data_IF_931423437179
#
_entry.id   IF_931423437179
#
_cell.length_a   1.000
_cell.length_b   1.000
_cell.length_c   1.000
_cell.angle_alpha   90.00
_cell.angle_beta   90.00
_cell.angle_gamma   90.00
#
_symmetry.space_group_name_H-M   'P 1'
#
loop_
_entity.id
_entity.type
_entity.pdbx_description
1 polymer ?
#
# COMPACT_ATOMS: atom_id res chain seq x y z
N UNK A 1 19.54 -2.05 2.41
CA UNK A 1 18.43 -1.62 1.52
C UNK A 1 17.63 -2.68 1.18
N UNK A 2 16.85 -3.01 2.80
CA UNK A 2 15.71 -3.30 2.78
C UNK A 2 14.61 -2.25 2.89
N UNK A 3 13.46 -2.05 2.13
CA UNK A 3 12.44 -1.45 2.33
C UNK A 3 11.28 -1.56 2.88
N UNK A 4 10.53 -0.84 3.79
CA UNK A 4 9.56 -1.26 4.54
C UNK A 4 8.78 -0.29 4.06
N UNK A 5 6.80 -0.51 3.89
CA UNK A 5 6.07 -0.26 3.36
C UNK A 5 4.68 -0.40 4.32
N UNK A 6 3.81 0.48 4.30
CA UNK A 6 2.40 -0.01 4.62
C UNK A 6 1.30 0.42 3.65
N UNK A 7 0.26 -0.61 3.21
CA UNK A 7 -0.18 -0.08 2.42
C UNK A 7 -1.86 -0.10 3.06
N UNK A 8 -2.48 1.25 3.20
CA UNK A 8 -3.71 0.94 3.56
C UNK A 8 -5.10 0.90 2.72
N UNK A 9 -5.88 0.11 3.39
CA UNK A 9 -7.09 -0.29 2.16
C UNK A 9 -8.18 0.04 3.10
N UNK A 10 -9.46 0.43 2.57
CA UNK A 10 -10.83 0.89 3.88
C UNK A 10 -11.80 0.15 2.31
N UNK A 11 -13.37 -0.40 2.54
CA UNK A 11 -14.27 -0.55 1.69
C UNK A 11 -15.59 -0.48 2.90
N UNK A 12 -16.66 -0.27 2.54
CA UNK A 12 -17.28 0.48 3.15
C UNK A 12 -18.13 -1.03 3.47
N UNK A 13 -17.93 -2.20 2.71
CA UNK A 13 -18.44 -3.20 2.80
C UNK A 13 -17.94 -4.41 3.75
N UNK A 14 -18.03 -4.80 4.78
CA UNK A 14 -16.97 -5.54 5.52
C UNK A 14 -16.99 -7.31 4.89
N UNK A 15 -17.93 -7.50 4.18
CA UNK A 15 -17.87 -8.44 3.36
C UNK A 15 -16.61 -8.51 2.73
N UNK A 16 -16.39 -7.63 1.55
CA UNK A 16 -15.21 -7.12 0.63
C UNK A 16 -14.19 -7.28 2.05
N UNK A 17 -13.80 -6.29 2.53
CA UNK A 17 -13.03 -6.15 3.70
C UNK A 17 -12.25 -7.81 4.48
N UNK A 18 -13.46 -8.72 4.39
CA UNK A 18 -13.19 -10.28 4.79
C UNK A 18 -12.25 -11.11 3.65
N UNK A 19 -13.14 -10.69 2.57
CA UNK A 19 -12.86 -11.61 1.00
C UNK A 19 -10.96 -10.91 0.71
N UNK A 20 -10.65 -9.73 1.16
CA UNK A 20 -9.47 -8.66 0.74
C UNK A 20 -8.18 -9.59 1.69
N UNK A 21 -8.92 -9.49 2.92
CA UNK A 21 -8.14 -10.09 3.94
C UNK A 21 -7.51 -11.54 3.53
N UNK A 22 -8.56 -12.17 3.34
CA UNK A 22 -8.17 -14.18 2.48
C UNK A 22 -7.07 -13.60 1.62
N UNK A 23 -7.56 -12.71 0.74
CA UNK A 23 -6.40 -12.45 -0.84
C UNK A 23 -5.36 -12.31 -0.14
N UNK A 24 -5.21 -11.65 1.05
CA UNK A 24 -3.63 -11.33 1.13
C UNK A 24 -2.71 -12.57 2.26
N UNK A 25 -3.82 -13.39 2.94
CA UNK A 25 -3.22 -14.11 4.12
C UNK A 25 -3.38 -15.73 3.57
N UNK A 26 -4.08 -16.00 2.87
CA UNK A 26 -4.38 -17.39 2.44
C UNK A 26 -4.08 -18.52 0.95
N UNK A 27 -2.99 -17.41 0.32
CA UNK A 27 -2.52 -17.73 -0.73
C UNK A 27 -1.06 -18.82 -0.87
N UNK A 28 -0.34 -18.74 1.11
CA UNK A 28 0.66 -19.24 1.14
C UNK A 28 1.49 -19.47 -0.56
N UNK A 29 1.62 -18.52 -0.77
CA UNK A 29 3.26 -18.60 -2.15
C UNK A 29 2.23 -18.85 -3.47
N UNK A 30 0.67 -19.43 -3.31
CA UNK A 30 0.27 -19.99 -4.63
C UNK A 30 -0.10 -19.12 -5.21
N UNK A 31 0.00 -19.14 -6.74
CA UNK A 31 -0.87 -17.96 -7.77
C UNK A 31 -2.53 -18.73 -7.96
N UNK A 32 -2.62 -19.91 -7.92
CA UNK A 32 -3.53 -20.12 -8.11
C UNK A 32 -4.66 -20.13 -6.91
N UNK A 33 -4.54 -20.28 -6.03
CA UNK A 33 -5.04 -19.70 -4.43
C UNK A 33 -5.15 -18.28 -4.89
N UNK A 34 -4.07 -17.44 -5.04
CA UNK A 34 -4.26 -16.29 -4.88
C UNK A 34 -5.33 -15.60 -5.94
N UNK A 35 -5.30 -16.11 -6.78
CA UNK A 35 -6.63 -16.36 -8.34
C UNK A 35 -7.93 -16.54 -8.36
N UNK A 36 -8.05 -17.54 -7.44
CA UNK A 36 -9.48 -18.41 -7.07
C UNK A 36 -9.73 -16.92 -5.61
N UNK A 37 -8.84 -16.24 -4.68
CA UNK A 37 -9.52 -15.32 -3.77
C UNK A 37 -9.88 -13.71 -4.79
N UNK A 38 -8.94 -13.74 -5.47
CA UNK A 38 -9.41 -12.62 -6.03
C UNK A 38 -10.74 -12.29 -7.10
N UNK A 39 -11.24 -13.89 -7.61
CA UNK A 39 -12.53 -13.87 -8.14
C UNK A 39 -13.14 -14.03 -7.38
N UNK A 40 -13.53 -13.91 -6.11
CA UNK A 40 -14.33 -14.21 -5.07
C UNK A 40 -14.44 -13.08 -4.55
N UNK A 41 -13.45 -11.92 -4.47
CA UNK A 41 -13.42 -10.47 -4.51
C UNK A 41 -14.31 -9.81 -5.63
N UNK A 42 -14.11 -10.38 -6.45
CA UNK A 42 -14.19 -9.08 -8.08
C UNK A 42 -14.52 -10.96 -9.28
N UNK A 43 -15.27 -11.71 -9.58
CA UNK A 43 -15.66 -12.81 -10.63
C UNK A 43 -14.65 -12.00 -11.91
N UNK A 44 -15.04 -10.87 -12.16
CA UNK A 44 -14.39 -10.30 -13.46
C UNK A 44 -13.04 -9.83 -13.95
N UNK A 45 -12.34 -10.20 -12.39
CA UNK A 45 -11.03 -10.26 -11.99
C UNK A 45 -9.73 -10.90 -12.81
N UNK A 46 -9.94 -11.72 -13.56
CA UNK A 46 -9.31 -12.62 -14.08
C UNK A 46 -8.01 -11.66 -14.59
N UNK A 47 -8.12 -11.13 -15.57
CA UNK A 47 -7.29 -10.26 -16.21
C UNK A 47 -6.45 -9.26 -15.59
N UNK A 48 -6.61 -8.75 -14.68
CA UNK A 48 -6.24 -8.16 -13.87
C UNK A 48 -5.19 -8.79 -12.51
N UNK A 49 -5.68 -9.77 -11.72
CA UNK A 49 -5.42 -10.62 -11.33
C UNK A 49 -3.56 -10.79 -11.88
N UNK A 50 -4.15 -11.50 -13.16
CA UNK A 50 -3.13 -11.95 -14.14
C UNK A 50 -1.44 -11.22 -14.51
N UNK A 51 -2.24 -10.09 -14.97
CA UNK A 51 -1.26 -8.84 -14.80
C UNK A 51 -0.22 -8.33 -13.18
N UNK A 52 -0.87 -8.38 -12.55
CA UNK A 52 -0.33 -8.51 -11.30
C UNK A 52 0.46 -9.57 -10.54
N UNK A 53 0.15 -10.64 -11.54
CA UNK A 53 1.37 -11.89 -11.08
C UNK A 53 2.41 -11.73 -12.05
N UNK A 54 2.04 -11.28 -13.34
CA UNK A 54 3.23 -11.55 -14.33
C UNK A 54 4.08 -10.52 -13.90
N UNK A 55 3.75 -9.23 -13.35
CA UNK A 55 4.80 -8.37 -12.47
C UNK A 55 5.61 -8.22 -11.53
N UNK A 56 5.35 -9.27 -10.50
CA UNK A 56 5.68 -10.09 -9.27
C UNK A 56 6.63 -10.56 -9.45
N UNK A 57 7.71 -10.96 -8.99
CA UNK A 57 8.72 -12.36 -9.17
C UNK A 57 8.43 -13.62 -8.13
N UNK A 58 7.82 -13.45 -7.21
CA UNK A 58 7.40 -14.06 -6.08
C UNK A 58 6.31 -13.48 -5.03
N UNK A 59 5.39 -14.25 -5.64
CA UNK A 59 3.61 -14.07 -4.34
C UNK A 59 3.94 -14.67 -3.14
N UNK A 60 4.57 -15.16 -2.77
CA UNK A 60 5.41 -15.34 -0.65
C UNK A 60 6.32 -14.27 -0.81
N UNK A 61 7.02 -13.48 -1.26
CA UNK A 61 7.74 -12.63 -1.28
C UNK A 61 7.30 -10.79 -1.16
N UNK A 62 6.37 -11.05 -2.83
CA UNK A 62 6.21 -9.89 -2.88
C UNK A 62 4.12 -9.18 -2.88
N UNK A 63 3.95 -10.09 -2.03
CA UNK A 63 2.09 -10.04 -2.26
C UNK A 63 2.03 -10.66 -0.33
N UNK A 64 2.90 -11.49 0.35
CA UNK A 64 2.34 -11.71 1.43
C UNK A 64 3.24 -11.07 2.35
N UNK A 65 1.81 -10.29 3.26
CA UNK A 65 2.23 -9.07 4.04
C UNK A 65 2.98 -10.07 5.57
N UNK A 66 4.09 -8.73 6.06
CA UNK A 66 4.57 -9.67 7.53
C UNK A 66 3.79 -9.67 8.22
N UNK A 67 2.61 -8.52 8.52
CA UNK A 67 1.50 -8.15 9.21
C UNK A 67 0.62 -7.06 8.58
N UNK A 68 -0.53 -8.06 8.92
CA UNK A 68 -1.98 -6.97 8.93
C UNK A 68 -3.03 -6.85 10.05
N UNK A 69 -3.26 -5.46 10.43
CA UNK A 69 -4.00 -5.33 11.20
C UNK A 69 -4.91 -4.13 10.96
N UNK A 70 -5.58 -4.19 11.79
CA UNK A 70 -7.00 -3.48 11.58
C UNK A 70 -6.89 -2.16 12.60
N UNK A 71 -7.07 -0.83 11.97
CA UNK A 71 -6.77 0.41 12.20
C UNK A 71 -7.59 1.12 11.98
N UNK A 72 -8.24 2.20 13.01
CA UNK A 72 -9.60 3.12 12.87
C UNK A 72 -10.57 2.89 11.43
N UNK A 73 -10.72 1.50 11.16
CA UNK A 73 -11.57 0.78 10.52
C UNK A 73 -10.59 0.42 8.86
N UNK A 74 -9.36 0.62 8.35
CA UNK A 74 -8.46 0.18 7.78
C UNK A 74 -8.11 -0.92 8.18
N UNK A 75 -7.57 -2.03 6.78
CA UNK A 75 -6.58 -2.74 6.73
C UNK A 75 -5.95 -2.11 6.41
N UNK A 76 -4.20 -2.13 7.37
CA UNK A 76 -2.85 -1.83 7.51
C UNK A 76 -2.36 -3.53 6.93
N UNK A 77 -1.66 -3.24 5.85
CA UNK A 77 -0.75 -4.22 5.33
C UNK A 77 1.23 -3.67 5.65
N UNK A 78 1.56 -4.77 6.36
CA UNK A 78 3.26 -4.29 6.55
C UNK A 78 4.12 -5.36 5.41
N UNK A 79 4.85 -4.76 4.82
CA UNK A 79 5.55 -5.60 4.10
C UNK A 79 6.74 -4.57 4.18
N UNK A 80 7.62 -6.12 4.19
CA UNK A 80 9.38 -5.67 3.85
C UNK A 80 9.69 -6.38 2.41
N UNK A 81 10.34 -5.54 1.93
CA UNK A 81 10.93 -6.29 0.09
C UNK A 81 12.18 -5.25 -0.04
N UNK A 82 13.00 -6.05 -1.18
CA UNK A 82 14.22 -5.44 -1.61
C UNK A 82 14.10 -4.40 -2.42
N UNK A 83 14.73 -4.14 -3.56
CA UNK A 83 15.34 -2.76 -4.10
C UNK A 83 14.11 -2.52 -5.11
N UNK A 84 13.06 -3.44 -5.18
CA UNK A 84 11.87 -3.36 -6.22
C UNK A 84 10.57 -3.05 -5.26
N UNK A 85 11.06 -2.73 -4.11
CA UNK A 85 9.41 -2.43 -3.08
C UNK A 85 8.52 -1.40 -3.24
N UNK A 86 8.71 -0.47 -3.69
CA UNK A 86 8.25 0.19 -4.04
C UNK A 86 7.50 0.42 -5.44
N UNK A 87 8.06 -0.52 -6.80
CA UNK A 87 6.99 -1.00 -7.38
C UNK A 87 6.38 -2.06 -7.48
N UNK A 88 6.67 -2.89 -6.37
CA UNK A 88 5.63 -3.85 -5.70
C UNK A 88 4.66 -3.49 -5.28
N UNK A 89 4.45 -2.09 -4.30
CA UNK A 89 3.24 -1.58 -4.08
C UNK A 89 2.72 -0.41 -4.72
N UNK A 90 2.84 -0.23 -5.25
CA UNK A 90 2.37 0.11 -6.91
C UNK A 90 1.56 -0.38 -7.71
N UNK A 91 2.00 -1.80 -8.30
CA UNK A 91 1.27 -2.82 -8.31
C UNK A 91 0.47 -3.73 -7.57
N UNK A 92 0.83 -3.50 -6.69
CA UNK A 92 -0.26 -3.66 -5.51
C UNK A 92 -2.04 -2.65 -5.55
N UNK A 93 -1.40 -1.15 -5.46
CA UNK A 93 -2.00 -0.82 -5.16
C UNK A 93 -3.46 -0.47 -6.82
N UNK A 94 -2.43 -0.80 -7.78
CA UNK A 94 -3.34 -0.22 -8.85
C UNK A 94 -4.22 -1.78 -9.00
N UNK A 95 -3.96 -2.70 -8.96
CA UNK A 95 -4.24 -4.24 -8.91
C UNK A 95 -5.67 -3.91 -8.15
N UNK A 96 -5.58 -3.34 -6.33
CA UNK A 96 -6.75 -3.22 -5.19
C UNK A 96 -7.94 -1.99 -6.30
N UNK A 97 -7.61 -1.23 -6.95
CA UNK A 97 -8.17 -0.02 -7.31
C UNK A 97 -8.88 -0.54 -8.78
N UNK A 98 -8.34 -1.37 -9.66
CA UNK A 98 -8.88 -2.34 -10.74
C UNK A 98 -9.80 -3.08 -10.57
N UNK A 99 -9.61 -4.36 -9.01
CA UNK A 99 -10.34 -5.05 -8.73
C UNK A 99 -11.47 -4.56 -7.92
N UNK A 100 -11.54 -3.12 -7.77
CA UNK A 100 -12.78 -2.73 -6.61
C UNK A 100 -13.11 -1.15 -6.81
N UNK A 101 -13.08 -0.35 -7.49
CA UNK A 101 -13.23 0.87 -8.09
C UNK A 101 -13.17 2.08 -6.96
N UNK A 102 -14.33 2.05 -6.27
CA UNK A 102 -14.72 2.34 -5.03
C UNK A 102 -13.83 2.29 -3.79
N UNK A 103 -12.58 1.45 -4.16
CA UNK A 103 -12.17 1.29 -2.26
C UNK A 103 -11.03 2.32 -2.21
N UNK A 104 -11.05 2.76 -0.56
CA UNK A 104 -9.73 3.41 -0.52
C UNK A 104 -8.77 2.69 -0.88
N UNK A 105 -7.58 3.28 -1.08
CA UNK A 105 -6.16 2.65 -1.25
C UNK A 105 -4.80 3.25 -1.10
N UNK A 106 -3.84 3.62 -0.23
CA UNK A 106 -2.93 4.12 -0.61
C UNK A 106 -1.71 3.52 0.14
N UNK A 107 -0.44 4.38 -0.20
CA UNK A 107 0.61 3.48 1.10
C UNK A 107 1.99 4.53 1.35
N UNK A 108 2.16 3.81 1.47
CA UNK A 108 3.78 5.16 2.13
C UNK A 108 4.72 3.89 2.70
N UNK A 109 5.54 4.62 2.74
CA UNK A 109 7.05 3.51 2.57
C UNK A 109 8.81 4.30 3.00
N UNK A 110 9.48 3.57 3.41
CA UNK A 110 10.88 4.08 3.82
C UNK A 110 12.28 3.14 3.33
N UNK A 111 13.45 3.52 3.24
CA UNK A 111 14.83 2.95 3.29
C UNK A 111 14.55 2.59 4.45
N UNK A 112 15.89 1.56 4.74
CA UNK A 112 16.09 1.14 6.08
C UNK A 112 17.46 1.81 6.47
N UNK A 113 18.34 2.13 5.35
CA UNK A 113 19.56 2.87 5.39
C UNK A 113 19.61 4.24 5.22
N UNK A 114 18.66 5.02 4.56
CA UNK A 114 18.72 6.27 4.13
C UNK A 114 17.46 6.73 4.35
N UNK A 115 17.57 8.27 4.95
CA UNK A 115 15.57 8.07 5.44
C UNK A 115 15.15 8.56 4.24
N UNK A 116 14.45 8.30 2.84
CA UNK A 116 14.14 8.21 2.05
C UNK A 116 12.86 7.57 1.77
N UNK A 117 11.67 8.27 1.94
CA UNK A 117 10.20 7.86 1.65
C UNK A 117 9.60 8.12 0.36
N UNK A 118 8.53 7.06 0.45
CA UNK A 118 7.54 7.55 -0.75
C UNK A 118 6.25 7.43 -0.25
N UNK A 119 5.28 8.03 -1.41
CA UNK A 119 3.62 7.96 -0.44
C UNK A 119 3.30 7.68 -2.34
N UNK A 120 1.94 7.30 -2.01
CA UNK A 120 1.27 7.05 -3.06
C UNK A 120 -0.20 7.34 -2.88
N UNK A 121 -1.07 7.54 -3.18
CA UNK A 121 -2.92 8.12 -3.14
C UNK A 121 -3.40 8.45 -4.53
N UNK A 122 -4.36 7.89 -4.58
CA UNK A 122 -5.36 7.84 -5.64
C UNK A 122 -6.01 9.26 -5.41
N UNK A 123 -5.69 10.19 -6.70
CA UNK A 123 -6.62 11.45 -7.34
C UNK A 123 -7.70 10.84 -8.20
N UNK A 124 -8.88 10.37 -7.65
CA UNK A 124 -10.04 9.48 -8.10
C UNK A 124 -9.61 8.12 -8.76
N UNK A 125 -8.82 8.55 -9.99
CA UNK A 125 -8.44 6.90 -10.50
C UNK A 125 -6.87 6.87 -10.96
N UNK A 126 -6.49 8.31 -10.56
CA UNK A 126 -5.21 8.10 -11.22
C UNK A 126 -4.04 8.00 -9.54
N UNK A 127 -2.97 7.24 -9.61
CA UNK A 127 -1.88 6.86 -8.64
C UNK A 127 -1.34 7.85 -8.76
N UNK A 128 -1.03 8.60 -7.93
CA UNK A 128 0.07 9.67 -7.77
C UNK A 128 1.06 9.02 -6.45
N UNK A 129 2.11 9.34 -7.23
CA UNK A 129 3.29 8.96 -6.02
C UNK A 129 4.57 10.38 -6.01
N UNK A 130 4.71 11.09 -4.79
CA UNK A 130 5.44 11.88 -4.32
C UNK A 130 6.43 10.54 -3.64
N UNK A 131 7.52 11.60 -3.37
CA UNK A 131 8.92 11.23 -2.61
C UNK A 131 9.97 12.28 -2.60
N UNK A 132 10.27 11.80 -1.15
CA UNK A 132 11.08 12.69 -0.29
C UNK A 132 12.36 12.17 0.95
N UNK A 133 13.08 13.34 0.97
CA UNK A 133 14.14 12.99 1.85
C UNK A 133 14.11 13.59 3.19
N UNK A 134 13.67 13.40 3.64
CA UNK A 134 13.54 14.06 5.49
C UNK A 134 14.73 13.98 6.24
N UNK A 135 14.88 15.37 7.01
CA UNK A 135 16.27 15.38 7.71
C UNK A 135 17.78 16.17 7.06
N UNK A 136 17.60 15.92 5.76
CA UNK A 136 18.26 16.78 4.83
C UNK A 136 18.57 18.30 5.22
N UNK A 137 17.69 18.96 5.42
CA UNK A 137 17.63 20.48 5.62
C UNK A 137 15.89 20.94 5.95
N UNK A 138 16.43 21.96 6.89
CA UNK A 138 15.27 22.22 7.53
C UNK A 138 14.28 23.19 7.23
N UNK A 139 14.66 24.21 6.03
CA UNK A 139 13.49 24.40 5.30
C UNK A 139 12.93 23.62 4.43
N UNK A 140 13.41 23.04 3.52
CA UNK A 140 13.31 21.60 2.86
C UNK A 140 12.39 20.76 3.63
N UNK A 141 12.51 20.30 5.35
CA UNK A 141 11.67 19.89 5.87
C UNK A 141 10.52 19.78 5.82
N UNK A 142 10.39 21.62 6.17
CA UNK A 142 8.96 22.37 6.86
C UNK A 142 7.99 22.35 5.13
N UNK A 143 9.04 22.25 4.08
CA UNK A 143 8.31 22.30 2.71
C UNK A 143 8.17 20.81 2.56
N UNK A 144 8.04 19.54 2.96
CA UNK A 144 7.96 18.15 2.88
C UNK A 144 6.52 18.18 3.74
N UNK A 145 6.57 18.80 4.54
CA UNK A 145 5.54 18.79 5.67
C UNK A 145 4.38 19.64 5.20
N UNK A 146 4.61 20.95 5.07
CA UNK A 146 3.69 21.77 4.15
C UNK A 146 3.05 20.74 2.95
N UNK A 147 3.63 20.37 2.14
CA UNK A 147 3.10 19.52 0.93
C UNK A 147 2.58 18.00 0.96
N UNK A 148 3.45 17.60 0.88
CA UNK A 148 3.72 15.77 1.16
C UNK A 148 2.94 15.58 1.96
N UNK A 149 3.27 15.77 3.59
CA UNK A 149 2.45 15.35 4.64
C UNK A 149 0.56 15.62 4.70
N UNK A 150 0.91 17.21 4.01
CA UNK A 150 -1.02 17.76 4.63
C UNK A 150 -1.56 16.85 2.84
N UNK A 151 -0.86 16.31 1.48
CA UNK A 151 -1.95 15.65 1.35
C UNK A 151 -2.12 14.28 1.52
N UNK A 152 -1.13 13.78 1.80
CA UNK A 152 -1.14 11.98 1.81
C UNK A 152 -2.23 11.96 3.37
N UNK A 153 -2.24 12.36 4.10
CA UNK A 153 -2.95 12.49 5.48
C UNK A 153 -3.85 13.25 5.55
N UNK A 154 -4.73 13.86 4.48
CA UNK A 154 -5.41 14.18 4.25
C UNK A 154 -6.99 13.48 4.30
N UNK A 155 -7.74 13.71 5.16
CA UNK A 155 -8.91 12.81 6.13
C UNK A 155 -8.18 11.47 6.64
N UNK A 156 -6.95 11.06 6.56
CA UNK A 156 -6.81 10.02 7.40
C UNK A 156 -7.09 10.43 9.01
N UNK A 157 -7.36 9.14 9.71
CA UNK A 157 -7.44 9.20 11.30
C UNK A 157 -5.87 9.05 11.72
N UNK A 158 -5.70 9.73 12.77
CA UNK A 158 -4.59 10.20 13.65
C UNK A 158 -3.24 9.13 14.12
N UNK A 159 -4.36 8.12 13.82
CA UNK A 159 -3.75 6.61 13.98
C UNK A 159 -3.01 5.74 13.24
N UNK A 160 -2.86 6.26 12.18
CA UNK A 160 -1.95 5.83 10.52
C UNK A 160 -1.30 6.67 10.14
N UNK A 161 -1.43 7.95 10.21
CA UNK A 161 -0.46 9.09 10.05
C UNK A 161 0.82 8.23 10.39
N UNK A 162 1.38 8.43 8.64
CA UNK A 162 2.90 7.82 8.72
C UNK A 162 3.73 9.11 8.78
N UNK A 163 5.61 8.67 8.51
CA UNK A 163 6.30 10.05 8.05
C UNK A 163 7.30 10.34 8.95
N UNK A 164 8.26 10.13 8.85
CA UNK A 164 9.56 10.87 9.81
C UNK A 164 9.54 12.06 10.54
N UNK A 165 8.83 12.62 10.04
CA UNK A 165 8.39 14.04 9.84
C UNK A 165 7.17 14.38 10.66
N UNK A 166 6.54 13.38 10.71
CA UNK A 166 4.85 13.30 11.53
C UNK A 166 5.26 13.16 13.14
N UNK A 167 6.28 13.09 13.70
CA UNK A 167 6.60 12.84 15.29
C UNK A 167 6.52 14.41 15.61
N UNK A 168 4.91 14.73 16.43
CA UNK A 168 4.98 15.89 17.18
C UNK A 168 6.23 16.06 18.25
N UNK A 169 6.90 17.19 18.06
CA UNK A 169 7.87 17.75 19.19
C UNK A 169 6.51 17.97 20.37
#
# INVERSE_FOLDING_TARGET
MELHSRVYYKHPDTKVMGLLESLFKDHAGSAEKFLEAALEVNADGTELTQALLDQIDSIQYDLDPEHLDYIAGYAVLEFTHGSNGDENIENILLFLKGLLPDIHAQAWGCGDDDPWEFWFKFDGDELIREDDEPYNDSDEDEEIKASIYVWWHQDLPVEIKEGFLNEDE
#
